data_IF_519402462418
#
_entry.id   IF_519402462418
#
_cell.length_a   1.000
_cell.length_b   1.000
_cell.length_c   1.000
_cell.angle_alpha   90.00
_cell.angle_beta   90.00
_cell.angle_gamma   90.00
#
_symmetry.space_group_name_H-M   'P 1'
#
loop_
_entity.id
_entity.type
_entity.pdbx_description
1 polymer ?
#
# COMPACT_ATOMS: atom_id res chain seq x y z
N UNK A 1 -17.60 -0.51 -20.48
CA UNK A 1 -17.52 -0.94 -19.34
C UNK A 1 -16.04 -1.39 -19.47
N UNK A 2 -14.61 -0.95 -18.68
CA UNK A 2 -13.59 -1.97 -18.36
C UNK A 2 -12.98 -2.86 -18.41
N UNK A 3 -12.36 -3.22 -17.97
CA UNK A 3 -12.03 -4.64 -18.18
C UNK A 3 -10.99 -5.07 -16.70
N UNK A 4 -11.30 -6.14 -15.64
CA UNK A 4 -9.94 -6.21 -14.60
C UNK A 4 -9.45 -7.78 -15.09
N UNK A 5 -8.26 -7.03 -14.91
CA UNK A 5 -7.39 -8.54 -15.13
C UNK A 5 -6.74 -8.85 -13.41
N UNK A 6 -6.73 -10.06 -13.20
CA UNK A 6 -6.01 -10.91 -11.77
C UNK A 6 -4.70 -11.16 -12.77
N UNK A 7 -3.36 -10.27 -11.75
CA UNK A 7 -1.79 -9.96 -12.51
C UNK A 7 -1.35 -10.52 -10.73
N UNK A 8 -0.12 -11.00 -11.09
CA UNK A 8 1.16 -11.33 -9.93
C UNK A 8 2.20 -10.52 -10.28
N UNK A 9 2.82 -10.37 -9.32
CA UNK A 9 4.35 -9.98 -9.50
C UNK A 9 5.23 -10.13 -8.48
N UNK A 10 6.71 -9.86 -8.26
CA UNK A 10 7.16 -9.82 -7.37
C UNK A 10 7.37 -8.47 -6.23
N UNK A 11 7.30 -9.23 -4.87
CA UNK A 11 7.18 -8.03 -3.98
C UNK A 11 8.40 -8.07 -3.55
N UNK A 12 8.86 -7.18 -2.73
CA UNK A 12 9.86 -6.83 -1.85
C UNK A 12 10.99 -8.10 -1.19
N UNK A 13 10.41 -9.15 -1.15
CA UNK A 13 11.03 -10.47 -0.29
C UNK A 13 10.88 -11.42 -1.37
N UNK A 14 10.30 -11.04 -2.81
CA UNK A 14 10.43 -12.22 -3.93
C UNK A 14 9.07 -12.83 -3.51
N UNK A 15 8.31 -12.67 -2.60
CA UNK A 15 6.69 -12.88 -2.76
C UNK A 15 5.93 -12.74 -3.78
N UNK A 16 5.45 -13.48 -3.97
CA UNK A 16 4.63 -13.25 -5.39
C UNK A 16 2.85 -12.36 -4.61
N UNK A 17 2.71 -11.22 -5.24
CA UNK A 17 1.73 -10.40 -4.58
C UNK A 17 0.39 -10.34 -6.00
N UNK A 18 -0.52 -10.43 -5.19
CA UNK A 18 -1.88 -10.81 -6.00
C UNK A 18 -2.23 -9.17 -6.49
N UNK A 19 -2.62 -9.02 -7.44
CA UNK A 19 -3.10 -7.68 -7.95
C UNK A 19 -4.45 -7.94 -8.97
N UNK A 20 -4.63 -6.64 -9.08
CA UNK A 20 -5.43 -6.19 -10.11
C UNK A 20 -5.60 -5.38 -10.89
N UNK A 21 -5.30 -5.45 -11.81
CA UNK A 21 -5.21 -4.67 -13.19
C UNK A 21 -6.33 -4.27 -13.89
N UNK A 22 -6.81 -2.88 -13.76
CA UNK A 22 -7.88 -2.51 -14.03
C UNK A 22 -8.30 -1.62 -15.25
N UNK A 23 -8.67 -1.83 -16.44
CA UNK A 23 -8.41 -0.90 -17.09
C UNK A 23 -9.65 -0.16 -18.40
N UNK A 24 -9.52 0.39 -18.93
CA UNK A 24 -10.79 1.14 -19.77
C UNK A 24 -10.74 -0.09 -21.00
N UNK A 25 -11.70 0.76 -21.76
CA UNK A 25 -12.13 -0.37 -22.79
C UNK A 25 -10.76 0.09 -23.78
N UNK A 26 -10.47 1.61 -23.71
CA UNK A 26 -9.68 1.96 -25.04
C UNK A 26 -8.30 1.75 -24.02
N UNK A 27 -6.77 2.51 -24.99
CA UNK A 27 -5.63 2.75 -24.24
C UNK A 27 -5.70 3.40 -23.52
N UNK A 28 -5.25 3.21 -22.09
CA UNK A 28 -5.30 4.38 -20.72
C UNK A 28 -4.43 5.57 -21.03
N UNK A 29 -4.94 6.78 -20.98
CA UNK A 29 -3.87 7.54 -20.96
C UNK A 29 -3.14 8.27 -19.78
N UNK A 30 -3.07 7.65 -18.62
CA UNK A 30 -2.66 7.51 -17.14
C UNK A 30 -2.43 6.09 -16.92
N UNK A 31 -1.81 6.04 -15.65
CA UNK A 31 -1.79 4.89 -14.40
C UNK A 31 -1.82 5.46 -13.21
N UNK A 32 -2.63 4.62 -12.45
CA UNK A 32 -2.72 4.96 -10.81
C UNK A 32 -2.51 3.58 -10.28
N UNK A 33 -1.45 3.56 -8.92
CA UNK A 33 -1.25 2.75 -8.29
C UNK A 33 -2.51 2.98 -7.20
N UNK A 34 -2.81 1.78 -6.51
CA UNK A 34 -3.60 2.03 -5.48
C UNK A 34 -2.97 1.33 -4.24
N UNK A 35 -2.63 1.75 -2.76
CA UNK A 35 -2.73 1.50 -1.56
C UNK A 35 -3.81 1.61 -0.58
N UNK A 36 -4.12 0.23 -0.57
CA UNK A 36 -4.80 -0.30 0.91
C UNK A 36 -4.67 0.09 2.36
N UNK A 37 -5.42 0.07 3.14
CA UNK A 37 -5.31 0.70 4.61
C UNK A 37 -4.48 -0.60 5.01
N UNK A 38 -3.48 -0.69 6.13
CA UNK A 38 -2.85 -1.32 7.07
C UNK A 38 -3.89 -2.87 7.12
N UNK A 39 -4.44 -3.39 7.70
CA UNK A 39 -5.24 -4.73 7.76
C UNK A 39 -6.49 -4.94 6.63
N UNK A 40 -6.17 -4.02 5.06
CA UNK A 40 -7.24 -4.72 4.43
C UNK A 40 -7.05 -5.20 3.30
N UNK A 41 -7.22 -5.35 1.93
CA UNK A 41 -7.05 -6.04 0.93
C UNK A 41 -7.37 -4.76 -0.24
N UNK A 42 -7.06 -5.33 -1.34
CA UNK A 42 -7.08 -4.60 -2.57
C UNK A 42 -8.72 -4.52 -3.20
N UNK A 43 -9.70 -5.58 -2.86
CA UNK A 43 -10.53 -5.56 -2.97
C UNK A 43 -11.95 -5.06 -1.85
N UNK A 44 -11.54 -3.61 -1.16
CA UNK A 44 -12.37 -3.26 -0.04
C UNK A 44 -12.85 -2.35 -1.01
N UNK A 45 -14.37 -1.99 -0.08
CA UNK A 45 -15.32 -0.89 -1.68
C UNK A 45 -15.13 0.19 -2.03
N UNK A 46 -14.30 0.95 -1.06
CA UNK A 46 -13.93 2.22 -1.73
C UNK A 46 -12.96 2.13 -2.48
N UNK A 47 -11.89 1.07 -2.41
CA UNK A 47 -10.62 0.77 -3.53
C UNK A 47 -11.36 0.72 -5.09
N UNK A 48 -12.70 -0.30 -5.12
CA UNK A 48 -12.92 -0.92 -6.23
C UNK A 48 -14.11 0.55 -6.83
N UNK A 49 -14.82 1.32 -6.15
CA UNK A 49 -15.35 2.53 -6.14
C UNK A 49 -14.21 3.49 -7.13
N UNK A 50 -13.36 4.05 -6.12
CA UNK A 50 -12.50 4.60 -6.90
C UNK A 50 -12.20 4.03 -8.07
N UNK A 51 -11.11 3.23 -8.04
CA UNK A 51 -10.87 2.32 -9.38
C UNK A 51 -11.67 2.47 -10.40
N UNK A 52 -13.23 2.10 -10.07
CA UNK A 52 -14.25 1.93 -11.14
C UNK A 52 -14.18 3.35 -12.12
N UNK A 53 -14.45 4.56 -11.10
CA UNK A 53 -14.50 6.17 -11.92
C UNK A 53 -13.63 6.24 -12.28
N UNK A 54 -12.04 5.89 -11.94
CA UNK A 54 -10.95 6.44 -12.36
C UNK A 54 -10.85 6.00 -14.19
N UNK A 55 -11.42 4.50 -14.13
CA UNK A 55 -11.03 3.46 -15.60
C UNK A 55 -12.25 4.40 -16.63
N UNK A 56 -13.56 4.52 -16.09
CA UNK A 56 -14.82 5.76 -16.47
C UNK A 56 -13.71 7.04 -16.77
N UNK A 57 -12.75 7.56 -16.39
CA UNK A 57 -12.15 8.78 -16.51
C UNK A 57 -10.99 8.31 -17.88
N UNK A 58 -10.88 7.33 -18.33
CA UNK A 58 -10.06 6.53 -19.09
C UNK A 58 -8.26 6.40 -18.75
N UNK A 59 -8.53 6.42 -16.83
CA UNK A 59 -6.77 6.03 -16.40
C UNK A 59 -7.11 4.33 -15.61
N UNK A 60 -6.33 3.68 -16.56
CA UNK A 60 -5.83 2.39 -15.61
C UNK A 60 -5.39 2.18 -13.76
N UNK A 61 -5.67 0.90 -13.27
CA UNK A 61 -5.25 1.00 -12.10
C UNK A 61 -4.70 0.22 -11.61
N UNK A 62 -4.22 -0.21 -11.57
CA UNK A 62 -3.21 -1.63 -10.22
C UNK A 62 -3.78 -1.46 -8.93
N UNK A 63 -4.31 -1.76 -8.19
CA UNK A 63 -4.75 -2.67 -7.02
C UNK A 63 -3.51 -3.42 -6.06
N UNK A 64 -3.12 -3.81 -5.08
CA UNK A 64 -2.60 -4.97 -4.98
C UNK A 64 -2.49 -4.93 -3.30
N UNK A 65 -2.79 -6.43 -3.12
CA UNK A 65 -2.65 -6.68 -1.71
C UNK A 65 -1.07 -6.69 -1.33
N UNK A 66 -0.99 -6.23 0.13
CA UNK A 66 0.57 -6.04 0.50
C UNK A 66 0.58 -7.08 1.23
N UNK A 67 2.21 -7.88 0.88
CA UNK A 67 2.94 -9.02 1.38
C UNK A 67 2.10 -9.12 2.59
N UNK A 68 1.92 -10.92 2.87
CA UNK A 68 1.20 -11.49 4.09
C UNK A 68 -0.37 -10.86 4.12
N UNK A 69 -1.19 -10.22 2.86
CA UNK A 69 -2.18 -9.94 3.02
C UNK A 69 -2.72 -10.02 2.11
N UNK A 70 -4.29 -10.26 1.86
CA UNK A 70 -5.25 -10.92 0.97
C UNK A 70 -5.20 -11.75 0.42
N UNK A 71 -5.05 -11.81 -0.70
CA UNK A 71 -4.49 -13.16 -1.62
C UNK A 71 -2.78 -12.72 -1.60
N UNK A 72 -2.05 -12.22 -1.50
CA UNK A 72 -0.89 -11.88 -1.51
C UNK A 72 0.20 -13.36 -0.47
N UNK A 73 0.97 -13.79 -1.50
CA UNK A 73 2.13 -14.84 -0.59
C UNK A 73 3.32 -13.85 0.38
N UNK A 74 3.15 -14.83 1.27
CA UNK A 74 4.10 -14.05 2.75
C UNK A 74 3.68 -14.20 3.90
N UNK A 75 4.52 -13.55 5.10
CA UNK A 75 4.25 -13.39 6.24
C UNK A 75 4.06 -12.20 6.64
N UNK A 76 3.22 -11.96 7.26
CA UNK A 76 2.40 -10.33 7.81
C UNK A 76 3.14 -9.83 8.72
N UNK A 77 3.46 -11.08 9.72
CA UNK A 77 4.65 -10.93 10.78
C UNK A 77 5.56 -10.39 10.85
N UNK A 78 6.56 -10.29 9.18
CA UNK A 78 7.75 -10.37 8.94
C UNK A 78 7.71 -8.91 8.40
N UNK A 79 6.90 -8.17 7.87
CA UNK A 79 6.36 -7.13 7.51
C UNK A 79 6.49 -5.65 8.24
N UNK A 80 6.93 -4.69 7.97
CA UNK A 80 6.36 -2.92 8.49
C UNK A 80 6.02 -2.31 7.64
N UNK A 81 6.46 -0.61 7.90
CA UNK A 81 5.86 0.02 7.17
C UNK A 81 6.81 0.21 5.93
N UNK A 82 7.75 -0.13 6.54
CA UNK A 82 9.32 -0.10 5.17
C UNK A 82 8.88 -0.74 4.22
N UNK A 83 9.04 -1.79 4.72
CA UNK A 83 8.56 -3.16 3.37
C UNK A 83 7.03 -3.00 2.65
N UNK A 84 6.23 -2.15 3.31
CA UNK A 84 5.04 -2.00 2.68
C UNK A 84 5.45 -0.85 1.56
N UNK A 85 6.46 0.09 1.73
CA UNK A 85 7.12 1.19 1.19
C UNK A 85 7.46 0.69 -0.07
N UNK A 86 8.78 -0.58 0.15
CA UNK A 86 9.32 -1.36 -0.86
C UNK A 86 7.98 -2.21 -2.19
N UNK A 87 7.02 -2.49 -0.98
CA UNK A 87 6.10 -3.30 -2.45
C UNK A 87 5.46 -2.55 -2.93
N UNK A 88 5.26 -1.13 -2.68
CA UNK A 88 4.67 -0.28 -3.32
C UNK A 88 5.35 0.18 -4.43
N UNK A 89 7.26 0.16 -4.27
CA UNK A 89 8.05 0.44 -5.05
C UNK A 89 8.23 -1.01 -6.73
N UNK A 90 7.96 -1.82 -5.45
CA UNK A 90 7.83 -3.02 -6.63
C UNK A 90 6.90 -3.48 -7.43
N UNK A 91 5.70 -2.98 -7.10
CA UNK A 91 4.24 -2.48 -7.40
C UNK A 91 4.40 -1.48 -8.85
N UNK A 92 4.90 -0.35 -8.85
CA UNK A 92 5.53 0.36 -9.69
C UNK A 92 6.33 0.25 -10.61
N UNK A 93 7.21 -0.20 -10.50
CA UNK A 93 7.95 -1.21 -11.42
C UNK A 93 7.63 -2.33 -12.35
N UNK A 94 6.90 -3.18 -12.00
CA UNK A 94 6.65 -4.23 -12.23
C UNK A 94 5.22 -2.92 -13.25
N UNK A 95 4.32 -2.24 -13.26
CA UNK A 95 3.70 -1.35 -13.89
C UNK A 95 4.70 -0.51 -14.59
N UNK A 96 5.63 -0.05 -14.72
CA UNK A 96 6.17 0.99 -15.72
C UNK A 96 7.26 -0.27 -16.26
N UNK A 97 7.34 -1.23 -15.99
CA UNK A 97 7.88 -2.01 -17.18
C UNK A 97 6.69 -3.25 -18.38
N UNK A 98 5.57 -2.51 -17.86
CA UNK A 98 4.40 -3.26 -18.54
C UNK A 98 4.01 -2.00 -19.57
N UNK A 99 3.45 -1.28 -18.51
CA UNK A 99 3.01 -0.17 -19.05
C UNK A 99 2.87 1.60 -19.04
N UNK A 100 3.98 1.76 -18.89
CA UNK A 100 5.22 3.07 -18.60
C UNK A 100 5.31 3.78 -17.39
N UNK A 101 4.44 2.67 -15.97
CA UNK A 101 4.32 3.52 -14.92
C UNK A 101 3.42 4.27 -14.46
N UNK A 102 3.23 4.31 -13.09
CA UNK A 102 1.75 5.18 -12.42
C UNK A 102 2.28 6.97 -12.51
N UNK A 103 1.21 7.21 -12.83
CA UNK A 103 1.25 8.65 -12.77
C UNK A 103 0.98 9.55 -11.32
N UNK A 104 0.27 8.32 -11.12
CA UNK A 104 -0.89 8.99 -9.68
C UNK A 104 -0.87 8.13 -8.50
N UNK A 105 0.07 8.07 -7.31
CA UNK A 105 -0.64 7.12 -5.81
C UNK A 105 -1.90 7.51 -5.78
N UNK A 106 -1.93 6.61 -5.27
CA UNK A 106 -3.69 6.84 -4.34
C UNK A 106 -3.49 6.10 -3.14
N UNK A 107 -3.23 6.30 -2.12
CA UNK A 107 -3.52 5.64 -0.42
C UNK A 107 -4.44 6.00 0.56
N UNK A 108 -4.60 5.00 0.74
CA UNK A 108 -6.07 4.91 1.87
C UNK A 108 -5.41 4.60 3.14
N UNK A 109 -5.33 5.50 4.32
CA UNK A 109 -4.99 5.24 6.10
C UNK A 109 -3.19 5.09 5.99
N UNK A 110 -2.80 4.26 6.63
CA UNK A 110 -1.55 3.66 6.23
C UNK A 110 -0.97 3.50 4.83
N UNK A 111 -1.45 3.22 3.76
CA UNK A 111 -1.41 3.39 2.70
C UNK A 111 -0.90 4.77 2.20
N UNK A 112 -1.67 5.51 2.85
CA UNK A 112 -1.77 7.18 2.00
C UNK A 112 -0.42 7.75 3.04
N UNK A 113 0.33 7.22 3.94
CA UNK A 113 1.25 7.53 4.30
C UNK A 113 2.76 7.25 3.68
N UNK A 114 2.45 5.31 3.16
CA UNK A 114 3.37 5.05 2.15
C UNK A 114 3.58 5.63 0.71
N UNK A 115 2.24 5.50 0.49
CA UNK A 115 2.66 6.01 -0.94
C UNK A 115 3.29 7.40 -0.96
N UNK A 116 2.86 8.55 0.19
CA UNK A 116 3.70 9.68 0.23
C UNK A 116 5.56 9.13 0.48
N UNK A 117 5.92 8.60 0.74
CA UNK A 117 7.67 8.05 1.03
C UNK A 117 7.53 7.45 -0.31
N UNK A 118 7.20 6.15 -0.67
CA UNK A 118 7.08 5.63 -1.94
C UNK A 118 7.05 6.72 -3.42
N UNK A 119 6.81 7.85 -3.01
CA UNK A 119 6.95 8.72 -4.34
C UNK A 119 8.36 9.19 -4.47
N UNK A 120 9.06 9.19 -3.84
CA UNK A 120 10.44 9.85 -3.82
C UNK A 120 11.57 8.84 -4.56
N UNK A 121 11.32 7.49 -4.80
CA UNK A 121 11.76 6.55 -5.51
C UNK A 121 10.70 5.86 -7.03
N UNK A 122 9.96 6.77 -7.27
CA UNK A 122 8.91 6.45 -7.92
C UNK A 122 8.94 7.62 -9.22
N UNK A 123 9.66 7.73 -10.08
CA UNK A 123 10.50 8.49 -10.83
C UNK A 123 8.85 9.60 -11.59
N UNK A 124 7.92 8.75 -12.19
CA UNK A 124 6.62 8.27 -13.06
C UNK A 124 5.69 9.60 -12.12
N UNK A 125 5.68 9.73 -10.84
CA UNK A 125 4.37 10.16 -10.31
C UNK A 125 5.02 11.35 -10.60
N UNK A 126 3.38 12.23 -10.81
CA UNK A 126 3.00 13.55 -10.97
C UNK A 126 2.07 13.84 -10.16
N UNK A 127 1.00 13.07 -9.28
CA UNK A 127 0.22 13.40 -8.66
C UNK A 127 0.23 12.65 -7.61
N UNK A 128 -0.06 12.82 -6.20
CA UNK A 128 -0.22 12.17 -4.61
C UNK A 128 -1.78 12.17 -3.81
N UNK A 129 -2.47 11.18 -4.22
CA UNK A 129 -3.64 11.55 -3.19
C UNK A 129 -4.11 10.44 -2.00
N UNK A 130 -4.53 11.27 -1.22
CA UNK A 130 -4.44 10.33 0.38
C UNK A 130 -5.94 10.22 1.00
N UNK A 131 -6.21 9.47 1.07
CA UNK A 131 -7.85 9.29 1.96
C UNK A 131 -7.37 9.00 3.53
N UNK A 132 -7.57 10.04 4.43
CA UNK A 132 -7.51 9.58 6.00
C UNK A 132 -5.89 9.43 6.18
N UNK A 133 -5.20 9.81 5.57
CA UNK A 133 -3.71 9.27 6.18
C UNK A 133 -3.02 10.06 7.15
N UNK A 134 -2.27 9.14 8.39
CA UNK A 134 -1.68 9.79 9.19
C UNK A 134 -0.61 10.10 8.58
N UNK A 135 -0.25 11.69 9.23
CA UNK A 135 1.03 12.69 9.18
C UNK A 135 2.50 12.17 9.87
N UNK A 136 1.50 10.84 10.99
CA UNK A 136 2.77 9.94 11.19
C UNK A 136 2.60 8.65 11.10
N UNK A 137 2.98 7.75 10.55
CA UNK A 137 3.32 6.15 10.95
C UNK A 137 2.73 6.11 12.32
N UNK A 138 3.12 6.27 13.66
CA UNK A 138 3.38 5.38 14.58
C UNK A 138 1.54 5.54 14.86
N UNK A 139 0.76 6.70 14.30
CA UNK A 139 -0.60 6.79 14.77
C UNK A 139 -1.20 5.42 14.30
N UNK A 140 -0.96 4.00 13.89
CA UNK A 140 -1.02 2.67 13.57
C UNK A 140 -1.04 1.75 15.08
N UNK A 141 -0.04 2.41 15.96
CA UNK A 141 -0.08 1.72 16.96
C UNK A 141 -1.29 2.64 18.19
N UNK A 142 -1.54 3.27 18.17
CA UNK A 142 -3.36 3.37 18.57
C UNK A 142 -4.24 2.49 18.71
N UNK A 143 -4.26 1.65 17.44
CA UNK A 143 -5.08 0.75 17.14
C UNK A 143 -4.71 -0.61 17.89
N UNK A 144 -3.34 -0.88 17.94
CA UNK A 144 -3.16 -1.87 19.22
C UNK A 144 -2.46 -1.78 20.48
N UNK A 145 -2.86 -0.73 20.94
CA UNK A 145 -2.22 0.34 22.26
C UNK A 145 -2.21 -0.63 23.44
N UNK A 146 -3.17 -1.60 23.63
CA UNK A 146 -3.16 -2.90 24.63
C UNK A 146 -2.51 -3.82 24.69
N UNK A 147 -1.94 -3.74 23.25
CA UNK A 147 -1.00 -4.92 23.03
C UNK A 147 0.30 -4.37 23.01
N UNK A 148 0.92 -3.52 23.01
CA UNK A 148 2.42 -2.72 22.92
C UNK A 148 3.24 -3.54 23.80
N UNK A 149 3.00 -3.06 24.99
CA UNK A 149 3.98 -3.47 26.07
C UNK A 149 4.03 -5.26 25.71
N UNK A 150 3.02 -6.15 25.75
CA UNK A 150 3.54 -7.31 25.34
C UNK A 150 4.13 -7.67 24.07
N UNK A 151 4.35 -6.54 23.04
CA UNK A 151 4.96 -6.86 22.03
C UNK A 151 6.38 -6.01 22.16
N UNK A 152 7.04 -5.49 22.72
CA UNK A 152 8.14 -5.08 23.62
C UNK A 152 8.42 -5.82 24.60
N UNK A 153 8.45 -6.62 25.27
CA UNK A 153 8.71 -7.30 26.36
C UNK A 153 8.52 -9.07 25.65
N UNK A 154 7.59 -9.49 24.72
CA UNK A 154 7.88 -10.86 24.44
C UNK A 154 8.46 -10.87 22.95
N UNK A 155 8.78 -9.78 22.47
CA UNK A 155 9.21 -9.77 21.12
C UNK A 155 7.93 -9.67 19.74
N UNK A 156 6.83 -9.94 20.17
CA UNK A 156 5.99 -10.82 19.06
C UNK A 156 4.16 -10.59 20.12
N UNK A 157 3.44 -10.46 19.47
CA UNK A 157 1.75 -10.66 20.31
C UNK A 157 1.06 -10.61 19.01
N UNK A 158 -0.20 -11.87 19.03
CA UNK A 158 -1.28 -11.65 18.42
C UNK A 158 -2.11 -10.66 19.00
N UNK A 159 -2.63 -9.39 18.00
CA UNK A 159 -3.39 -8.26 17.87
C UNK A 159 -4.50 -8.73 16.90
N UNK A 160 -5.31 -7.37 17.27
CA UNK A 160 -6.92 -7.94 16.69
C UNK A 160 -6.84 -6.50 16.05
N UNK A 161 -7.12 -7.02 14.51
CA UNK A 161 -7.29 -5.83 13.64
C UNK A 161 -8.71 -6.30 12.75
N UNK A 162 -9.28 -5.02 12.70
CA UNK A 162 -10.60 -5.16 12.07
C UNK A 162 -11.30 -6.97 12.10
N UNK A 163 -11.22 -6.88 13.02
CA UNK A 163 -11.76 -8.02 14.28
C UNK A 163 -11.12 -9.33 13.57
N UNK A 164 -9.91 -9.70 12.91
CA UNK A 164 -8.73 -10.45 12.29
C UNK A 164 -8.07 -10.62 13.55
N UNK A 165 -7.26 -11.42 13.75
CA UNK A 165 -6.02 -11.75 14.69
C UNK A 165 -4.89 -11.73 13.26
N UNK A 166 -3.64 -11.01 13.99
CA UNK A 166 -2.53 -10.88 13.03
C UNK A 166 -0.96 -10.99 14.73
N UNK A 167 -0.21 -11.33 13.77
CA UNK A 167 0.83 -11.24 14.65
C UNK A 167 1.91 -10.07 14.29
N UNK A 168 2.31 -9.40 15.00
CA UNK A 168 2.72 -8.26 15.47
C UNK A 168 4.21 -8.52 15.98
N UNK A 169 4.94 -8.21 15.06
CA UNK A 169 6.84 -7.98 16.09
C UNK A 169 6.87 -7.15 16.57
N UNK A 170 8.03 -7.02 17.40
CA UNK A 170 9.44 -5.74 17.86
C UNK A 170 9.26 -4.82 16.78
N UNK A 171 9.87 -5.18 15.83
CA UNK A 171 10.44 -4.63 14.42
C UNK A 171 9.20 -3.74 13.71
N UNK A 172 8.26 -4.21 14.03
CA UNK A 172 7.26 -3.13 13.29
C UNK A 172 7.21 -1.70 14.25
N UNK A 173 7.07 -2.23 15.40
CA UNK A 173 6.74 -0.99 16.10
C UNK A 173 8.04 0.15 16.42
N UNK A 174 9.11 -0.31 16.36
CA UNK A 174 10.22 0.12 15.97
C UNK A 174 10.10 0.99 14.66
N UNK A 175 9.37 0.19 13.31
CA UNK A 175 9.72 0.59 12.30
C UNK A 175 8.46 2.21 11.89
N UNK A 176 8.04 1.94 12.79
CA UNK A 176 6.67 2.95 12.24
C UNK A 176 6.84 3.37 13.21
N UNK A 177 7.78 3.83 14.27
CA UNK A 177 8.06 5.40 15.19
C UNK A 177 8.98 5.96 14.56
N UNK A 178 10.18 5.06 13.71
CA UNK A 178 11.23 5.56 12.90
C UNK A 178 10.86 6.47 11.53
N UNK A 179 9.60 6.24 11.20
CA UNK A 179 8.94 6.74 9.89
C UNK A 179 8.71 8.37 9.44
N UNK A 180 9.51 8.82 8.88
CA UNK A 180 9.39 10.53 9.06
C UNK A 180 8.51 10.51 7.32
N UNK A 181 7.23 10.48 7.84
CA UNK A 181 6.27 10.78 6.65
C UNK A 181 6.21 12.21 6.60
N UNK A 182 5.72 13.40 7.62
CA UNK A 182 6.10 15.00 7.11
C UNK A 182 7.38 14.66 6.48
N UNK A 183 8.32 14.77 6.90
CA UNK A 183 9.67 15.14 6.39
C UNK A 183 9.38 14.83 4.92
N UNK A 184 8.82 13.16 4.14
CA UNK A 184 8.76 13.26 2.82
C UNK A 184 7.87 13.84 2.55
N UNK A 185 6.50 14.46 3.15
CA UNK A 185 5.58 15.36 2.40
C UNK A 185 6.15 16.31 2.04
N UNK A 186 6.92 16.84 2.91
CA UNK A 186 7.72 18.36 2.62
C UNK A 186 8.76 18.45 1.75
N UNK A 187 9.34 17.13 1.40
CA UNK A 187 10.51 16.94 0.13
C UNK A 187 9.81 17.07 -1.53
N UNK A 188 8.11 16.87 -1.18
CA UNK A 188 7.34 16.48 -2.43
C UNK A 188 7.04 18.18 -3.32
N UNK A 189 7.99 18.41 -3.96
CA UNK A 189 8.07 19.72 -4.68
C UNK A 189 7.24 19.76 -6.05
N UNK A 190 5.78 18.47 -6.21
CA UNK A 190 5.44 18.71 -7.24
C UNK A 190 3.95 19.05 -7.09
#
# INVERSE_FOLDING_TARGET
MGHSNRVEFNGHDGSLLAARLDMPVFQPHAWALFAHCFSCSKDIYAAREITAALVEQGIGVLRFDFTGLGNSEGDFSNTNFTTNVQDLVAAAEWLEQAHGGPQMLIGHSLGGAAVIVAAHDISQVKAIVTIGAPSDAAHVINAIRTDVEKIEDDGEAEVQLAGRPFVLKRQFLDDVRGAKVTEAAAGLKR
#
